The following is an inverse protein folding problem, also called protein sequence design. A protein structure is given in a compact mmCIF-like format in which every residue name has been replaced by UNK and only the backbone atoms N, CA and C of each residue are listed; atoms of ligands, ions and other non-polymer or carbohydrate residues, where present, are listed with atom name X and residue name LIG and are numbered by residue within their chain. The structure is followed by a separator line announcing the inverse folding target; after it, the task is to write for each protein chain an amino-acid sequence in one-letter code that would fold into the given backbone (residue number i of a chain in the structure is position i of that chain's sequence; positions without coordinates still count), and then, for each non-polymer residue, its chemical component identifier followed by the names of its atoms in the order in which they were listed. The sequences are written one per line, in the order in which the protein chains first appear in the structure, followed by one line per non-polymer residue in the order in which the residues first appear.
data_IF_121360488647
#
_entry.id   IF_121360488647
#
_cell.length_a   1.000
_cell.length_b   1.000
_cell.length_c   1.000
_cell.angle_alpha   90.00
_cell.angle_beta   90.00
_cell.angle_gamma   90.00
#
_symmetry.space_group_name_H-M   'P 1'
#
loop_
_entity.id
_entity.type
_entity.pdbx_description
1 polymer ?
#
# COMPACT_ATOMS: atom_id res chain seq x y z
N UNK A 1 14.19 15.43 -6.78
CA UNK A 1 14.41 14.12 -5.37
C UNK A 1 13.57 14.65 -4.73
N UNK A 2 12.26 15.78 -4.72
CA UNK A 2 11.36 16.34 -3.72
C UNK A 2 10.05 15.24 -3.93
N UNK A 3 9.78 13.96 -5.16
CA UNK A 3 8.85 13.27 -5.53
C UNK A 3 9.84 11.56 -4.62
N UNK A 4 10.47 11.29 -4.43
CA UNK A 4 11.00 10.16 -3.52
C UNK A 4 10.36 10.68 -2.11
N UNK A 5 10.80 11.86 -1.85
CA UNK A 5 10.32 12.24 -0.24
C UNK A 5 8.88 12.71 0.14
N UNK A 6 7.95 12.76 -1.27
CA UNK A 6 6.63 12.33 -0.52
C UNK A 6 5.96 11.56 -0.94
N UNK A 7 6.46 10.50 -1.88
CA UNK A 7 6.00 9.42 -1.72
C UNK A 7 6.25 8.24 -0.24
N UNK A 8 7.69 8.81 0.18
CA UNK A 8 7.76 7.99 1.74
C UNK A 8 6.79 9.16 2.49
N UNK A 9 6.29 10.37 2.92
CA UNK A 9 5.18 10.65 3.59
C UNK A 9 3.97 10.21 3.25
N UNK A 10 3.30 9.77 2.31
CA UNK A 10 2.30 9.20 1.75
C UNK A 10 2.46 7.84 2.79
N UNK A 11 3.23 7.11 2.18
CA UNK A 11 3.60 5.56 2.80
C UNK A 11 3.44 5.68 4.61
N UNK A 12 4.45 6.44 5.08
CA UNK A 12 4.44 6.54 6.17
C UNK A 12 3.27 7.32 6.82
N UNK A 13 1.72 7.80 6.28
CA UNK A 13 0.60 8.47 7.26
C UNK A 13 -0.14 6.78 7.06
N UNK A 14 0.15 6.14 5.34
CA UNK A 14 -0.61 4.97 5.55
C UNK A 14 -0.24 3.49 6.57
N UNK A 15 0.99 4.07 7.62
CA UNK A 15 1.56 3.06 8.25
C UNK A 15 1.85 2.07 7.18
N UNK A 16 2.16 2.20 5.78
CA UNK A 16 2.76 0.98 4.50
C UNK A 16 3.80 1.03 5.12
N UNK A 17 4.52 0.16 4.21
CA UNK A 17 6.39 -0.03 4.55
C UNK A 17 6.70 0.26 2.83
N UNK A 18 8.00 0.35 2.62
CA UNK A 18 8.86 0.26 1.69
C UNK A 18 9.42 -0.77 1.83
N UNK A 19 9.25 -1.66 1.29
CA UNK A 19 10.52 -2.97 1.03
C UNK A 19 11.54 -2.98 -0.42
N UNK A 20 11.33 -2.37 -1.02
CA UNK A 20 12.72 -2.21 -1.81
C UNK A 20 12.79 -0.67 -2.55
N UNK A 21 13.59 -0.76 -2.46
CA UNK A 21 14.21 1.10 -3.37
C UNK A 21 15.23 0.67 -4.53
N UNK A 22 14.72 0.82 -5.55
CA UNK A 22 15.51 1.32 -6.82
C UNK A 22 16.19 2.40 -7.40
N UNK A 23 17.01 2.70 -7.95
CA UNK A 23 17.78 4.23 -8.30
C UNK A 23 16.46 4.60 -8.77
N UNK A 24 15.41 4.40 -9.58
CA UNK A 24 13.97 5.37 -10.00
C UNK A 24 12.91 4.28 -9.78
N UNK A 25 12.54 3.70 -8.73
CA UNK A 25 11.75 3.31 -8.52
C UNK A 25 11.76 3.33 -6.45
N UNK A 26 10.67 2.14 -5.96
CA UNK A 26 10.14 2.18 -4.79
C UNK A 26 9.35 1.01 -4.92
N UNK A 27 9.34 0.27 -4.11
CA UNK A 27 7.79 -0.84 -4.03
C UNK A 27 7.71 -0.82 -2.56
N UNK A 28 5.99 -0.70 -2.58
CA UNK A 28 5.47 -0.06 -1.32
C UNK A 28 4.60 -1.64 -0.86
N UNK A 29 4.30 -1.85 0.62
CA UNK A 29 3.23 -3.10 1.12
C UNK A 29 2.40 -2.18 2.09
N UNK A 30 1.46 -2.81 1.30
CA UNK A 30 0.34 -2.14 2.66
C UNK A 30 -0.62 -2.99 3.09
N UNK A 31 -0.83 -3.39 4.19
CA UNK A 31 -1.92 -4.21 4.84
C UNK A 31 -3.17 -3.48 5.51
N UNK A 32 -4.15 -3.86 5.08
CA UNK A 32 -5.60 -2.89 5.68
C UNK A 32 -6.79 -3.69 5.01
N UNK A 33 -7.66 -3.00 5.31
CA UNK A 33 -9.39 -2.69 4.40
C UNK A 33 -8.94 -2.32 3.10
N UNK A 34 -9.98 -2.69 2.64
CA UNK A 34 -10.16 -2.26 0.69
C UNK A 34 -10.26 -0.90 0.90
N UNK A 35 -10.42 -0.06 1.76
CA UNK A 35 -10.78 1.47 1.69
C UNK A 35 -9.34 2.04 2.06
N UNK A 36 -8.66 1.88 2.73
CA UNK A 36 -7.24 1.99 3.08
C UNK A 36 -6.22 1.82 2.07
N UNK A 37 -6.42 0.39 1.15
CA UNK A 37 -5.66 0.31 -0.11
C UNK A 37 -5.88 0.91 -0.93
N UNK A 38 -7.36 1.20 -1.16
CA UNK A 38 -7.46 1.93 -2.82
C UNK A 38 -7.23 3.58 -2.04
N UNK A 39 -7.48 3.99 -1.08
CA UNK A 39 -7.47 5.70 -0.73
C UNK A 39 -5.56 5.99 -1.10
N UNK A 40 -4.50 5.21 -0.84
CA UNK A 40 -3.01 4.84 -0.88
C UNK A 40 -2.95 4.77 -2.17
N UNK A 41 -3.26 3.82 -3.39
CA UNK A 41 -3.06 3.56 -4.39
C UNK A 41 -3.76 5.05 -5.17
N UNK A 42 -4.51 5.40 -5.02
CA UNK A 42 -4.98 6.90 -5.18
C UNK A 42 -4.11 8.18 -4.94
N UNK A 43 -3.55 8.11 -3.86
CA UNK A 43 -2.59 9.10 -3.78
C UNK A 43 -1.54 8.78 -4.42
N UNK A 44 -0.90 7.42 -4.63
CA UNK A 44 0.45 7.26 -5.65
C UNK A 44 0.05 7.04 -6.90
N UNK A 45 -0.90 7.00 -7.60
CA UNK A 45 -1.92 7.66 -8.74
C UNK A 45 -1.09 8.26 -9.81
N UNK A 46 -0.55 9.53 -9.49
CA UNK A 46 -0.25 10.64 -9.67
C UNK A 46 1.27 10.77 -9.65
N UNK A 47 1.89 9.34 -8.71
CA UNK A 47 3.57 9.38 -9.23
C UNK A 47 3.55 8.39 -10.19
N UNK A 48 2.66 7.57 -10.43
CA UNK A 48 2.99 6.50 -11.99
C UNK A 48 3.42 5.22 -11.18
N UNK A 49 2.45 4.51 -10.79
CA UNK A 49 2.69 3.34 -10.43
C UNK A 49 3.43 2.29 -11.86
N UNK A 50 3.95 1.52 -11.58
CA UNK A 50 4.38 0.80 -12.94
C UNK A 50 3.70 -0.65 -12.93
N UNK A 51 3.82 -1.14 -11.73
CA UNK A 51 3.50 -2.60 -11.34
C UNK A 51 2.19 -2.64 -10.06
N UNK A 52 1.21 -3.29 -9.89
CA UNK A 52 0.49 -4.13 -9.13
C UNK A 52 -0.13 -5.25 -9.07
N UNK A 53 0.27 -5.54 -7.22
CA UNK A 53 -0.05 -7.06 -6.88
C UNK A 53 -1.15 -6.57 -5.92
N UNK A 54 -2.08 -7.06 -5.90
CA UNK A 54 -3.40 -7.37 -4.88
C UNK A 54 -3.74 -8.82 -4.41
N UNK A 55 -3.87 -9.08 -3.50
CA UNK A 55 -4.25 -10.44 -2.83
C UNK A 55 -6.08 -10.44 -3.03
N UNK A 56 -6.83 -9.08 -3.19
CA UNK A 56 -8.07 -9.04 -3.09
C UNK A 56 -8.44 -9.25 -1.49
N UNK A 57 -9.85 -9.30 -1.39
CA UNK A 57 -10.32 -9.12 0.16
C UNK A 57 -10.42 -10.42 0.69
N UNK A 58 -9.27 -11.33 1.60
CA UNK A 58 -9.41 -11.84 2.78
C UNK A 58 -9.98 -11.89 3.64
N UNK A 59 -10.85 -12.47 4.73
CA UNK A 59 -11.57 -12.45 5.78
C UNK A 59 -11.70 -13.68 5.97
N UNK A 60 -11.80 -13.70 7.92
CA UNK A 60 -11.73 -14.96 8.33
C UNK A 60 -12.78 -14.47 9.45
N UNK A 61 -13.91 -15.50 10.32
CA UNK A 61 -14.68 -14.74 11.10
C UNK A 61 -14.06 -15.05 12.47
N UNK A 62 -14.44 -13.67 13.06
CA UNK A 62 -14.06 -13.08 14.42
C UNK A 62 -14.15 -13.88 15.25
N UNK A 63 -13.31 -14.72 16.21
CA UNK A 63 -13.67 -15.47 17.16
C UNK A 63 -14.47 -16.87 17.30
N UNK A 64 -14.73 -17.87 17.80
CA UNK A 64 -15.31 -19.08 18.22
C UNK A 64 -17.02 -19.48 17.54
N UNK A 65 -17.03 -19.27 16.11
CA UNK A 65 -18.06 -19.74 15.82
C UNK A 65 -17.71 -20.92 14.75
N UNK A 66 -17.42 -22.29 15.56
CA UNK A 66 -16.64 -23.39 14.51
C UNK A 66 -17.87 -24.02 14.10
N UNK A 67 -18.33 -23.29 12.85
CA UNK A 67 -19.51 -24.14 12.45
C UNK A 67 -21.16 -23.40 12.96
#
# INVERSE_FOLDING_TARGET
TTTRSEIMQIVGIFRANIVDVGPNSLTVEVTGDEDKVNSLLGLLHDFGVKELSRTGRIALTRGSNPF
#
